data_IF_169935219970
#
_entry.id   IF_169935219970
#
_cell.length_a   1.000
_cell.length_b   1.000
_cell.length_c   1.000
_cell.angle_alpha   90.00
_cell.angle_beta   90.00
_cell.angle_gamma   90.00
#
_symmetry.space_group_name_H-M   'P 1'
#
loop_
_entity.id
_entity.type
_entity.pdbx_description
1 polymer ?
#
# COMPACT_ATOMS: atom_id res chain seq x y z
N UNK A 1 -14.07 55.86 6.62
CA UNK A 1 -14.54 55.38 7.82
C UNK A 1 -14.34 54.37 8.91
N UNK A 2 -13.38 55.09 9.56
CA UNK A 2 -12.44 53.79 10.33
C UNK A 2 -13.18 54.37 11.73
N UNK A 3 -14.15 53.45 12.33
CA UNK A 3 -14.81 53.11 13.58
C UNK A 3 -13.61 53.46 14.77
N UNK A 4 -14.00 54.10 15.72
CA UNK A 4 -12.75 54.66 16.77
C UNK A 4 -12.71 52.87 18.03
N UNK A 5 -12.10 52.33 17.96
CA UNK A 5 -12.06 50.40 18.82
C UNK A 5 -12.16 51.63 20.41
N UNK A 6 -13.19 50.91 20.95
CA UNK A 6 -13.71 51.59 22.16
C UNK A 6 -12.96 50.84 23.11
N UNK A 7 -11.72 51.15 23.38
CA UNK A 7 -10.56 50.80 23.99
C UNK A 7 -11.30 50.26 25.72
N UNK A 8 -11.88 48.59 25.60
CA UNK A 8 -12.39 48.00 26.83
C UNK A 8 -11.41 48.21 28.09
N UNK A 9 -11.84 48.28 28.96
CA UNK A 9 -11.23 48.35 30.32
C UNK A 9 -10.40 47.34 30.21
N UNK A 10 -8.96 47.55 30.49
CA UNK A 10 -8.19 46.40 30.33
C UNK A 10 -7.98 45.53 31.83
N UNK A 11 -7.42 44.28 31.72
CA UNK A 11 -7.43 43.33 33.00
C UNK A 11 -6.60 43.95 34.19
N UNK A 12 -6.54 43.81 35.40
CA UNK A 12 -5.33 43.81 35.54
C UNK A 12 -3.99 43.31 35.78
N UNK A 13 -2.81 43.89 36.05
CA UNK A 13 -1.26 43.11 35.29
C UNK A 13 -1.82 41.76 36.40
N UNK A 14 -1.98 42.01 37.78
CA UNK A 14 -1.49 40.20 38.05
C UNK A 14 -2.48 39.26 37.91
N UNK A 15 -3.79 39.65 36.78
CA UNK A 15 -4.89 38.98 36.16
C UNK A 15 -4.00 38.39 34.80
N UNK A 16 -3.51 39.22 34.17
CA UNK A 16 -2.44 38.85 32.57
C UNK A 16 -1.20 38.10 33.23
N UNK A 17 -0.63 38.24 34.36
CA UNK A 17 0.35 37.50 34.72
C UNK A 17 0.45 36.48 35.52
N UNK A 18 -0.83 35.79 34.95
CA UNK A 18 -1.47 34.44 35.69
C UNK A 18 -1.39 33.41 33.92
N UNK A 19 -0.46 32.59 34.71
CA UNK A 19 -0.67 31.53 33.53
C UNK A 19 -1.38 30.76 32.77
N UNK A 20 -2.86 31.07 33.06
CA UNK A 20 -3.82 30.34 32.11
C UNK A 20 -4.10 31.80 30.88
N UNK A 21 -3.79 32.83 31.89
CA UNK A 21 -4.19 33.89 30.35
C UNK A 21 -2.99 34.33 29.81
N UNK A 22 -1.94 33.31 30.08
CA UNK A 22 -0.03 33.63 28.73
C UNK A 22 -1.06 32.49 28.25
N UNK A 23 -0.95 31.94 28.82
CA UNK A 23 -1.61 30.08 27.58
C UNK A 23 -2.61 30.26 26.78
N UNK A 24 -3.61 31.40 27.39
CA UNK A 24 -4.92 31.58 26.10
C UNK A 24 -4.27 32.55 25.23
N UNK A 25 -3.40 33.16 25.43
CA UNK A 25 -2.98 34.54 24.49
C UNK A 25 -2.22 34.00 23.57
N UNK A 26 -1.07 32.83 24.22
CA UNK A 26 -0.36 32.58 23.44
C UNK A 26 -0.75 31.30 22.32
N UNK A 27 -1.79 30.95 22.73
CA UNK A 27 -2.64 29.69 21.96
C UNK A 27 -3.11 30.61 20.59
N UNK A 28 -3.89 31.91 21.05
CA UNK A 28 -4.93 32.87 19.81
C UNK A 28 -3.44 33.28 19.31
N UNK A 29 -2.50 33.74 19.71
CA UNK A 29 -0.94 34.20 18.58
C UNK A 29 -0.16 33.02 17.99
N UNK A 30 -0.78 31.92 18.03
CA UNK A 30 -0.07 30.95 17.99
C UNK A 30 -0.95 30.26 15.99
N UNK A 31 -1.89 30.69 16.58
CA UNK A 31 -3.17 29.74 15.56
C UNK A 31 -3.54 31.08 14.57
N UNK A 32 -3.04 32.56 15.55
CA UNK A 32 -2.29 33.37 14.29
C UNK A 32 -1.77 33.50 13.18
N UNK A 33 -0.37 32.84 13.53
CA UNK A 33 0.94 32.38 12.87
C UNK A 33 0.80 31.08 12.16
N UNK A 34 -0.39 30.30 12.64
CA UNK A 34 -0.53 29.45 11.55
C UNK A 34 -1.55 29.69 10.74
N UNK A 35 -2.44 30.47 10.77
CA UNK A 35 -3.32 30.93 9.68
C UNK A 35 -2.25 31.89 8.84
N UNK A 36 -1.67 32.94 9.31
CA UNK A 36 -0.59 33.51 8.52
C UNK A 36 0.40 32.66 7.55
N UNK A 37 0.84 31.54 8.36
CA UNK A 37 1.39 30.24 7.78
C UNK A 37 0.92 29.70 6.43
N UNK A 38 -0.88 29.13 6.69
CA UNK A 38 -1.09 28.60 5.90
C UNK A 38 -1.91 29.42 4.56
N UNK A 39 -1.94 30.69 4.87
CA UNK A 39 -2.10 32.02 4.00
C UNK A 39 -1.42 31.63 2.92
N UNK A 40 -0.60 32.27 3.30
CA UNK A 40 1.07 32.32 2.45
C UNK A 40 1.42 30.92 2.11
N UNK A 41 1.46 30.17 2.48
CA UNK A 41 1.47 28.36 1.64
C UNK A 41 0.24 28.24 0.45
N UNK A 42 -0.90 28.70 0.88
CA UNK A 42 -2.29 28.11 -0.10
C UNK A 42 -2.00 29.61 -1.41
N UNK A 43 -1.32 30.90 -1.27
CA UNK A 43 -1.13 31.75 -2.22
C UNK A 43 0.14 31.20 -3.34
N UNK A 44 0.57 30.62 -2.01
CA UNK A 44 1.84 30.07 -3.18
C UNK A 44 1.74 28.67 -3.87
N UNK A 45 0.76 28.19 -3.61
CA UNK A 45 0.85 26.59 -3.94
C UNK A 45 -0.24 26.51 -5.34
N UNK A 46 0.25 26.21 -6.45
CA UNK A 46 -0.50 26.09 -7.57
C UNK A 46 -1.11 25.14 -7.83
N UNK A 47 -2.66 24.84 -8.23
CA UNK A 47 -3.12 23.71 -7.86
C UNK A 47 -3.14 23.91 -9.78
N UNK A 48 -2.42 22.33 -10.26
CA UNK A 48 -2.86 22.01 -11.80
C UNK A 48 -4.13 20.79 -11.77
N UNK A 49 -4.69 21.40 -12.36
CA UNK A 49 -5.78 20.87 -12.60
C UNK A 49 -5.64 19.20 -13.74
N UNK A 50 -5.27 18.36 -13.32
CA UNK A 50 -4.99 17.26 -13.82
C UNK A 50 -6.27 16.43 -15.15
N UNK A 51 -7.68 17.05 -14.81
CA UNK A 51 -8.73 15.96 -14.67
C UNK A 51 -9.04 15.78 -16.46
N UNK A 52 -8.45 16.45 -17.31
CA UNK A 52 -8.39 16.59 -18.93
C UNK A 52 -7.32 15.69 -19.87
N UNK A 53 -6.11 15.81 -18.98
CA UNK A 53 -4.78 14.83 -19.20
C UNK A 53 -5.17 13.22 -18.81
N UNK A 54 -5.35 12.92 -19.82
CA UNK A 54 -5.47 11.34 -19.61
C UNK A 54 -4.01 10.93 -20.31
N UNK A 55 -3.24 10.90 -19.51
CA UNK A 55 -1.93 10.77 -19.94
C UNK A 55 -1.89 9.16 -20.03
N UNK A 56 -1.89 8.62 -20.83
CA UNK A 56 -1.97 6.96 -21.16
C UNK A 56 -1.13 6.30 -20.07
N UNK A 57 -1.46 5.64 -19.39
CA UNK A 57 -0.19 5.15 -17.97
C UNK A 57 0.42 4.00 -18.69
N UNK A 58 1.77 5.05 -17.92
CA UNK A 58 2.63 3.94 -18.63
C UNK A 58 2.68 2.22 -18.07
N UNK A 59 2.63 1.69 -19.21
CA UNK A 59 2.25 -0.03 -18.92
C UNK A 59 3.12 -0.80 -17.79
N UNK A 60 4.14 -0.46 -17.42
CA UNK A 60 4.88 -0.47 -16.02
C UNK A 60 5.23 1.27 -15.82
N UNK A 61 5.20 0.60 -14.10
CA UNK A 61 5.09 1.75 -13.33
C UNK A 61 6.15 1.75 -12.51
N UNK A 62 7.42 2.05 -12.52
CA UNK A 62 8.68 1.94 -11.52
C UNK A 62 8.53 2.81 -10.24
N UNK A 63 8.48 2.61 -9.12
CA UNK A 63 8.60 3.28 -8.40
C UNK A 63 10.15 3.07 -7.46
N UNK A 64 10.70 4.07 -7.38
CA UNK A 64 12.12 4.15 -6.62
C UNK A 64 11.62 3.88 -4.79
N UNK A 65 11.96 3.42 -4.29
CA UNK A 65 12.21 2.91 -2.93
C UNK A 65 13.74 3.14 -2.29
N UNK A 66 14.00 4.49 -1.56
CA UNK A 66 15.19 4.13 -1.01
C UNK A 66 15.98 3.08 0.11
N UNK A 67 14.31 2.47 -0.29
CA UNK A 67 14.71 0.80 1.03
C UNK A 67 14.85 -0.28 0.60
N UNK A 68 15.41 -1.40 1.02
CA UNK A 68 15.85 -2.64 0.55
C UNK A 68 14.71 -3.20 1.30
N UNK A 69 13.75 -2.76 2.09
CA UNK A 69 12.47 -3.51 2.69
C UNK A 69 11.50 -4.40 2.22
N UNK A 70 11.21 -3.65 1.25
CA UNK A 70 10.00 -4.13 0.27
C UNK A 70 10.91 -5.57 -0.89
N UNK A 71 12.05 -5.62 -1.08
CA UNK A 71 12.62 -6.91 -1.70
C UNK A 71 13.05 -7.63 -0.39
N UNK A 72 12.81 -7.70 0.81
CA UNK A 72 13.15 -8.67 1.20
C UNK A 72 11.95 -9.30 1.50
N UNK A 73 11.67 -10.69 1.54
CA UNK A 73 10.89 -12.08 1.52
C UNK A 73 10.10 -11.42 2.73
N UNK A 74 11.24 -11.90 4.24
CA UNK A 74 11.14 -12.23 5.18
C UNK A 74 12.20 -10.85 5.91
N UNK A 75 12.00 -10.10 6.59
CA UNK A 75 12.12 -9.40 7.31
C UNK A 75 12.19 -9.79 8.57
N UNK A 76 13.50 -9.50 9.33
CA UNK A 76 13.24 -10.13 10.87
C UNK A 76 14.38 -9.12 11.36
N UNK A 77 13.73 -8.59 12.69
CA UNK A 77 14.23 -7.98 14.01
C UNK A 77 15.70 -8.43 13.52
N UNK A 78 16.65 -7.49 13.45
CA UNK A 78 17.92 -7.23 13.83
C UNK A 78 18.27 -7.65 15.23
N UNK A 79 17.78 -7.22 16.10
CA UNK A 79 17.94 -7.24 17.41
C UNK A 79 17.53 -8.70 18.16
N UNK A 80 18.75 -9.62 18.48
CA UNK A 80 18.08 -10.65 18.97
C UNK A 80 19.53 -11.44 19.96
N UNK A 81 19.10 -11.60 21.39
CA UNK A 81 19.72 -12.50 22.17
C UNK A 81 20.10 -13.67 22.15
N UNK A 82 21.12 -14.56 22.67
CA UNK A 82 21.26 -15.73 22.61
C UNK A 82 21.51 -16.09 23.86
N UNK A 83 21.31 -17.79 23.97
CA UNK A 83 21.55 -18.59 25.34
C UNK A 83 20.79 -17.56 26.78
N UNK A 84 19.58 -17.69 26.43
CA UNK A 84 18.78 -16.82 27.49
C UNK A 84 18.86 -15.99 27.95
N UNK A 85 20.14 -14.59 27.29
CA UNK A 85 21.13 -13.96 27.89
C UNK A 85 19.83 -12.79 28.14
N UNK A 86 18.70 -12.77 26.97
CA UNK A 86 17.83 -11.77 27.40
C UNK A 86 16.21 -11.92 26.86
N UNK A 87 15.35 -13.24 28.09
CA UNK A 87 14.64 -13.85 27.89
C UNK A 87 13.54 -12.55 27.20
N UNK A 88 13.62 -11.79 27.22
CA UNK A 88 12.32 -10.57 26.64
C UNK A 88 12.85 -10.71 24.97
N UNK A 89 13.37 -10.25 24.64
CA UNK A 89 13.97 -10.26 23.68
C UNK A 89 13.73 -11.21 22.58
N UNK A 90 14.14 -12.84 23.25
CA UNK A 90 14.11 -13.97 22.60
C UNK A 90 12.52 -14.33 22.54
N UNK A 91 11.71 -13.53 23.07
CA UNK A 91 10.17 -14.15 23.61
C UNK A 91 9.75 -13.36 22.55
N UNK A 92 9.99 -11.75 21.99
CA UNK A 92 9.46 -11.60 21.25
C UNK A 92 10.30 -11.89 19.92
N UNK A 93 11.26 -12.13 19.14
CA UNK A 93 11.69 -12.88 17.92
C UNK A 93 11.09 -14.16 17.96
N UNK A 94 10.38 -14.87 18.89
CA UNK A 94 9.70 -16.14 18.68
C UNK A 94 8.04 -15.49 18.57
N UNK A 95 7.53 -14.69 18.98
CA UNK A 95 6.22 -14.07 19.18
C UNK A 95 6.20 -13.56 17.37
N UNK A 96 7.02 -12.61 16.89
CA UNK A 96 7.52 -12.49 15.32
C UNK A 96 7.54 -13.30 14.57
N UNK A 97 8.42 -14.51 14.50
CA UNK A 97 8.14 -15.52 13.85
C UNK A 97 6.43 -16.22 13.97
N UNK A 98 6.26 -16.51 14.75
CA UNK A 98 4.79 -17.57 15.06
C UNK A 98 3.99 -16.55 14.69
N UNK A 99 4.10 -14.85 14.54
CA UNK A 99 2.74 -14.26 14.14
C UNK A 99 2.86 -14.57 12.43
N UNK A 100 4.28 -14.61 11.69
CA UNK A 100 4.64 -14.83 10.20
C UNK A 100 4.35 -15.73 10.22
N UNK A 101 4.40 -16.54 10.24
CA UNK A 101 3.75 -18.20 10.39
C UNK A 101 2.48 -18.40 10.44
N UNK A 102 1.91 -17.49 11.14
CA UNK A 102 0.46 -17.68 10.95
C UNK A 102 -0.50 -17.12 9.94
N UNK A 103 0.04 -15.63 9.73
CA UNK A 103 -0.10 -14.60 8.99
C UNK A 103 -0.35 -15.40 7.14
N UNK A 104 1.39 -16.35 6.65
CA UNK A 104 1.03 -17.20 6.10
C UNK A 104 0.41 -18.28 6.07
N UNK A 105 -0.56 -18.90 6.74
CA UNK A 105 -1.25 -19.57 6.57
C UNK A 105 -2.41 -19.65 6.80
N UNK A 106 -2.72 -18.45 7.08
CA UNK A 106 -4.26 -17.85 6.94
C UNK A 106 -4.67 -17.22 5.27
N UNK A 107 -3.32 -16.94 4.96
CA UNK A 107 -3.20 -16.36 3.55
C UNK A 107 -3.94 -17.49 2.72
N UNK A 108 -3.21 -19.04 2.54
CA UNK A 108 -3.24 -19.79 2.49
C UNK A 108 -4.68 -20.18 2.38
N UNK A 109 -4.98 -20.58 3.94
CA UNK A 109 -6.56 -20.60 3.81
C UNK A 109 -7.57 -19.63 2.93
N UNK A 110 -7.31 -18.66 3.21
CA UNK A 110 -8.14 -17.52 2.36
C UNK A 110 -8.15 -17.58 0.91
N UNK A 111 -7.04 -17.91 0.45
CA UNK A 111 -6.51 -18.23 -1.14
C UNK A 111 -7.69 -19.65 -1.69
N UNK A 112 -7.68 -20.38 -0.40
CA UNK A 112 -8.61 -21.86 -0.70
C UNK A 112 -9.87 -21.66 -0.65
N UNK A 113 -10.65 -20.51 0.46
CA UNK A 113 -12.00 -20.17 0.81
C UNK A 113 -12.81 -19.99 -0.48
N UNK A 114 -13.57 -20.44 -1.62
CA UNK A 114 -14.09 -20.47 -2.52
C UNK A 114 -15.77 -19.96 -2.49
N UNK A 115 -16.09 -19.14 -2.63
CA UNK A 115 -17.28 -18.90 -2.57
C UNK A 115 -17.98 -19.99 -3.34
N UNK A 116 -19.51 -20.81 -2.70
CA UNK A 116 -20.15 -21.36 -3.85
C UNK A 116 -20.33 -20.86 -5.15
N UNK A 117 -20.67 -19.36 -5.40
CA UNK A 117 -21.05 -18.78 -6.33
C UNK A 117 -19.96 -18.53 -7.19
N UNK A 118 -18.57 -18.75 -6.93
CA UNK A 118 -16.95 -18.87 -7.44
C UNK A 118 -16.75 -19.97 -8.13
N UNK A 119 -17.05 -21.36 -6.89
CA UNK A 119 -17.52 -22.75 -7.15
C UNK A 119 -17.63 -23.21 -8.42
N UNK A 120 -19.40 -22.50 -8.29
CA UNK A 120 -20.57 -23.27 -9.78
C UNK A 120 -19.73 -22.64 -10.99
N UNK A 121 -19.54 -21.04 -10.91
CA UNK A 121 -18.85 -20.36 -12.20
C UNK A 121 -17.80 -21.32 -12.75
N UNK A 122 -16.45 -21.69 -12.29
CA UNK A 122 -15.53 -22.17 -12.64
C UNK A 122 -15.98 -23.74 -13.27
N UNK A 123 -17.06 -24.58 -12.02
CA UNK A 123 -17.52 -25.55 -12.53
C UNK A 123 -18.24 -25.75 -13.69
N UNK A 124 -19.33 -24.61 -14.39
CA UNK A 124 -19.56 -24.51 -15.45
C UNK A 124 -18.52 -24.17 -16.41
N UNK A 125 -17.53 -23.63 -16.28
CA UNK A 125 -16.21 -23.55 -17.41
C UNK A 125 -16.11 -25.03 -17.60
N UNK A 126 -16.05 -25.41 -16.70
CA UNK A 126 -15.23 -27.35 -16.71
C UNK A 126 -15.76 -27.98 -18.19
N UNK A 127 -17.34 -28.01 -17.63
CA UNK A 127 -18.51 -28.50 -18.36
C UNK A 127 -18.61 -28.20 -19.84
N UNK A 128 -18.29 -27.12 -20.02
CA UNK A 128 -18.12 -26.61 -21.70
C UNK A 128 -17.25 -27.03 -22.47
N UNK A 129 -16.12 -27.49 -21.62
CA UNK A 129 -14.98 -27.60 -22.22
C UNK A 129 -15.02 -29.42 -22.91
N UNK A 130 -15.92 -30.25 -21.95
CA UNK A 130 -16.09 -31.79 -22.09
C UNK A 130 -16.96 -32.16 -23.00
N UNK A 131 -17.97 -31.29 -23.70
CA UNK A 131 -19.18 -31.37 -24.42
C UNK A 131 -18.75 -31.61 -25.96
N UNK A 132 -17.28 -31.80 -26.14
CA UNK A 132 -17.28 -31.35 -27.87
C UNK A 132 -15.99 -32.77 -28.27
N UNK A 133 -16.70 -33.85 -28.37
CA UNK A 133 -15.99 -35.37 -29.34
C UNK A 133 -16.52 -35.43 -29.93
N UNK A 134 -16.93 -35.12 -31.27
CA UNK A 134 -17.62 -35.45 -32.29
C UNK A 134 -16.54 -36.72 -33.24
N UNK A 135 -17.73 -38.05 -32.77
CA UNK A 135 -16.61 -39.28 -33.20
C UNK A 135 -16.19 -39.50 -34.78
N UNK A 136 -15.26 -39.18 -34.97
CA UNK A 136 -14.78 -39.17 -36.58
C UNK A 136 -14.47 -40.77 -36.80
N UNK A 137 -14.79 -41.21 -37.54
CA UNK A 137 -14.95 -42.56 -37.91
C UNK A 137 -13.37 -42.45 -38.64
N UNK A 138 -12.48 -43.89 -38.06
CA UNK A 138 -11.38 -44.12 -38.37
C UNK A 138 -11.64 -44.55 -40.31
N UNK A 139 -10.84 -44.13 -40.92
CA UNK A 139 -10.36 -45.21 -42.60
C UNK A 139 -8.66 -44.92 -42.27
N UNK A 140 -8.51 -45.96 -43.02
CA UNK A 140 -7.22 -46.86 -43.36
C UNK A 140 -6.25 -45.89 -43.54
N UNK A 141 -4.96 -46.28 -42.95
CA UNK A 141 -3.26 -46.32 -44.12
C UNK A 141 -3.00 -44.89 -44.32
N UNK A 142 -1.35 -44.40 -43.90
CA UNK A 142 -0.57 -44.06 -44.70
C UNK A 142 0.20 -42.75 -43.84
N UNK A 143 1.65 -43.24 -43.87
CA UNK A 143 3.33 -42.95 -43.66
C UNK A 143 3.16 -41.68 -42.87
N UNK A 144 4.61 -41.70 -42.37
CA UNK A 144 5.70 -40.92 -42.01
C UNK A 144 6.21 -39.59 -41.84
N UNK A 145 6.25 -38.58 -40.60
CA UNK A 145 7.21 -37.68 -40.46
C UNK A 145 7.15 -37.38 -39.03
N UNK A 146 8.35 -37.37 -38.54
CA UNK A 146 8.88 -36.50 -37.35
C UNK A 146 9.08 -35.60 -38.03
N UNK A 147 8.84 -34.37 -36.98
CA UNK A 147 8.45 -33.35 -36.82
C UNK A 147 9.23 -32.24 -35.98
N UNK A 148 10.51 -32.10 -36.00
CA UNK A 148 11.59 -31.36 -35.13
C UNK A 148 10.91 -29.73 -34.14
N UNK A 149 10.88 -29.54 -33.08
CA UNK A 149 10.65 -28.48 -32.31
C UNK A 149 12.12 -27.19 -32.75
N UNK A 150 11.40 -25.95 -32.70
CA UNK A 150 12.56 -25.06 -33.19
C UNK A 150 12.77 -24.31 -31.75
N UNK A 151 14.06 -24.54 -31.54
CA UNK A 151 14.33 -23.68 -30.08
C UNK A 151 14.62 -22.30 -30.47
N UNK A 152 13.83 -21.93 -29.55
CA UNK A 152 14.01 -20.12 -29.45
C UNK A 152 14.98 -19.91 -28.96
N UNK A 153 15.84 -19.02 -29.56
CA UNK A 153 17.09 -18.42 -28.82
C UNK A 153 17.09 -17.37 -28.11
N UNK A 154 17.97 -16.95 -27.16
CA UNK A 154 18.29 -15.87 -26.36
C UNK A 154 18.86 -14.80 -26.72
N UNK A 155 18.29 -13.67 -27.11
CA UNK A 155 18.32 -12.33 -27.08
C UNK A 155 19.19 -11.32 -26.20
N UNK A 156 20.23 -10.89 -26.73
CA UNK A 156 21.02 -10.09 -25.29
C UNK A 156 20.51 -8.50 -25.62
N UNK A 157 20.27 -7.75 -24.55
CA UNK A 157 19.98 -6.61 -24.82
C UNK A 157 21.25 -6.08 -24.53
N UNK A 158 21.01 -4.34 -25.86
CA UNK A 158 22.39 -3.39 -26.23
C UNK A 158 22.03 -2.01 -24.81
#
# INVERSE_FOLDING_TARGET
>A
MSDPKKDGKKASSRLLGMKFMQRSMEKEMQEQLEKERKRVISEAEWVLDTKEIKAEKPKIQIEYQPSFLPFAVDTTAGRRSFNSFNKSVEAKVDEDAKSQRLAREEKIENANKLSDKEFGEQMQTIRSVSKKSKKRKSDKDGDASTKKSKVIGFMKPE
#
